data_IF_136754304832
#
_entry.id   IF_136754304832
#
_cell.length_a   1.000
_cell.length_b   1.000
_cell.length_c   1.000
_cell.angle_alpha   90.00
_cell.angle_beta   90.00
_cell.angle_gamma   90.00
#
_symmetry.space_group_name_H-M   'P 1'
#
loop_
_entity.id
_entity.type
_entity.pdbx_description
1 polymer ?
#
# COMPACT_ATOMS: atom_id res chain seq x y z
N UNK A 1 -11.84 2.33 -10.98
CA UNK A 1 -10.13 2.91 -10.74
C UNK A 1 -9.93 1.89 -9.22
N UNK A 2 -8.68 1.36 -9.41
CA UNK A 2 -8.50 -0.06 -8.49
C UNK A 2 -7.84 1.09 -7.11
N UNK A 3 -7.53 1.99 -7.14
CA UNK A 3 -6.67 3.04 -6.40
C UNK A 3 -7.25 4.80 -6.43
N UNK A 4 -7.44 4.91 -5.23
CA UNK A 4 -7.44 6.60 -5.32
C UNK A 4 -6.25 7.47 -5.57
N UNK A 5 -6.05 8.76 -6.67
CA UNK A 5 -5.25 9.07 -7.20
C UNK A 5 -3.69 9.52 -5.84
N UNK A 6 -4.54 9.82 -4.81
CA UNK A 6 -4.09 10.59 -3.65
C UNK A 6 -3.59 9.06 -2.31
N UNK A 7 -3.87 8.07 -2.90
CA UNK A 7 -3.10 7.10 -2.29
C UNK A 7 -1.36 6.57 -2.96
N UNK A 8 -0.98 5.90 -1.82
CA UNK A 8 0.18 5.17 -2.04
C UNK A 8 0.60 4.07 -2.02
N UNK A 9 0.90 2.78 -3.21
CA UNK A 9 0.99 1.97 -2.98
C UNK A 9 1.66 1.01 -2.74
N UNK A 10 2.21 0.08 -1.44
CA UNK A 10 3.35 -0.47 -1.43
C UNK A 10 3.29 -1.92 -2.23
N UNK A 11 3.44 -2.61 -3.30
CA UNK A 11 3.30 -3.60 -3.87
C UNK A 11 4.35 -4.27 -3.86
N UNK A 12 3.43 -5.96 -3.68
CA UNK A 12 4.00 -7.22 -3.14
C UNK A 12 5.34 -7.71 -4.17
N UNK A 13 5.94 -6.53 -4.40
CA UNK A 13 7.29 -7.51 -5.62
C UNK A 13 8.35 -6.41 -5.23
N UNK A 14 9.78 -7.36 -5.34
CA UNK A 14 10.75 -6.86 -4.92
C UNK A 14 11.29 -5.95 -6.07
N UNK A 15 12.57 -5.36 -5.59
CA UNK A 15 13.53 -4.52 -6.93
C UNK A 15 13.86 -6.04 -7.65
N UNK A 16 14.32 -7.27 -7.35
CA UNK A 16 14.51 -8.25 -8.08
C UNK A 16 13.32 -8.62 -8.96
N UNK A 17 12.19 -8.08 -9.33
CA UNK A 17 10.93 -8.59 -9.15
C UNK A 17 10.32 -10.08 -9.15
N UNK A 18 10.66 -9.91 -8.15
CA UNK A 18 10.29 -11.31 -7.22
C UNK A 18 8.91 -10.79 -6.63
N UNK A 19 7.80 -11.63 -6.37
CA UNK A 19 6.94 -11.60 -5.63
C UNK A 19 7.19 -12.10 -4.16
N UNK A 20 6.65 -10.92 -3.44
CA UNK A 20 6.85 -10.97 -1.49
C UNK A 20 5.55 -12.12 -0.93
N UNK A 21 6.02 -12.81 -0.10
CA UNK A 21 5.77 -13.85 0.53
C UNK A 21 5.60 -13.45 2.07
N UNK A 22 4.54 -13.88 2.65
CA UNK A 22 3.72 -14.91 2.09
C UNK A 22 2.74 -14.24 1.79
N UNK A 23 1.50 -14.54 0.92
CA UNK A 23 0.64 -13.74 -0.06
C UNK A 23 -0.55 -13.01 0.62
N UNK A 24 -0.28 -13.21 1.63
CA UNK A 24 -1.42 -13.02 3.02
C UNK A 24 -1.10 -11.64 3.90
N UNK A 25 0.23 -10.99 3.33
CA UNK A 25 1.22 -10.11 3.62
C UNK A 25 0.56 -9.16 4.20
N UNK A 26 -0.30 -8.71 2.89
CA UNK A 26 -1.30 -7.69 2.89
C UNK A 26 -2.12 -7.40 4.16
N UNK A 27 -2.96 -8.47 4.02
CA UNK A 27 -3.73 -8.89 5.06
C UNK A 27 -3.61 -8.77 6.12
N UNK A 28 -2.05 -9.44 6.72
CA UNK A 28 -1.43 -9.42 8.08
C UNK A 28 -0.89 -7.81 8.60
N UNK A 29 -0.89 -7.75 7.49
CA UNK A 29 -0.07 -5.70 7.65
C UNK A 29 -1.31 -4.99 8.19
N UNK A 30 -2.19 -4.76 7.71
CA UNK A 30 -3.56 -4.07 7.98
C UNK A 30 -4.42 -4.52 9.05
N UNK A 31 -4.04 -6.03 9.23
CA UNK A 31 -4.91 -6.17 10.52
C UNK A 31 -3.57 -6.20 11.73
N UNK A 32 -2.65 -5.63 11.39
CA UNK A 32 -1.48 -5.37 12.59
C UNK A 32 -1.91 -3.44 12.74
N UNK A 33 -2.77 -3.15 12.14
CA UNK A 33 -2.95 -1.65 12.56
C UNK A 33 -4.42 -1.17 12.84
N UNK A 34 -5.05 -2.39 12.73
CA UNK A 34 -6.50 -2.59 13.31
C UNK A 34 -6.19 -2.46 14.92
N UNK A 35 -5.21 -2.95 15.15
CA UNK A 35 -4.92 -3.11 16.71
C UNK A 35 -4.41 -2.13 17.18
N UNK A 36 -3.84 -1.71 17.08
CA UNK A 36 -2.69 -0.19 16.92
C UNK A 36 -3.35 0.71 17.78
N UNK A 37 -4.76 1.41 17.56
CA UNK A 37 -5.57 2.47 18.60
C UNK A 37 -5.80 2.58 19.15
N UNK A 38 -5.53 3.67 20.29
CA UNK A 38 -5.79 3.32 21.28
C UNK A 38 -7.75 3.38 21.94
N UNK A 39 -8.24 3.99 20.83
CA UNK A 39 -9.95 4.22 20.36
C UNK A 39 -10.33 3.75 19.61
N UNK A 40 -10.08 2.20 18.97
CA UNK A 40 -10.92 1.67 18.65
C UNK A 40 -10.47 0.98 17.25
N UNK A 41 -10.48 -0.40 16.80
CA UNK A 41 -9.97 -1.17 15.64
C UNK A 41 -10.55 -0.36 14.22
N UNK A 42 -11.51 0.63 14.18
CA UNK A 42 -11.90 0.56 13.12
C UNK A 42 -11.64 2.40 12.67
N UNK A 43 -9.93 3.01 13.18
CA UNK A 43 -9.50 4.33 12.69
C UNK A 43 -8.49 4.15 11.29
N UNK A 44 -7.87 3.07 11.67
CA UNK A 44 -7.26 2.73 10.01
C UNK A 44 -7.55 2.33 8.54
N UNK A 45 -8.35 1.89 8.84
CA UNK A 45 -9.25 0.93 7.74
C UNK A 45 -9.60 2.21 6.70
N UNK A 46 -10.02 3.29 6.82
CA UNK A 46 -10.32 5.09 5.80
C UNK A 46 -9.02 5.09 5.33
N UNK A 47 -7.87 4.74 5.82
CA UNK A 47 -6.68 4.92 5.31
C UNK A 47 -5.39 4.00 4.78
N UNK A 48 -5.79 2.58 5.39
CA UNK A 48 -4.98 1.49 4.51
C UNK A 48 -5.90 0.01 4.55
N UNK A 49 -5.71 -0.06 3.18
CA UNK A 49 -6.32 -0.93 3.20
C UNK A 49 -5.66 -2.48 1.96
N UNK A 50 -5.68 -3.57 1.93
CA UNK A 50 -4.86 -4.65 0.95
C UNK A 50 -5.93 -4.15 0.31
N UNK A 51 -5.02 -4.92 -1.23
CA UNK A 51 -5.79 -4.62 -2.72
C UNK A 51 -4.77 -5.97 -3.32
N UNK A 52 -5.62 -6.50 -4.44
CA UNK A 52 -4.59 -6.56 -5.24
C UNK A 52 -4.56 -6.28 -6.57
N UNK A 53 -3.01 -6.08 -7.24
CA UNK A 53 -2.77 -5.81 -8.76
C UNK A 53 -2.41 -6.58 -9.26
N UNK A 54 -2.88 -6.82 -10.56
CA UNK A 54 -1.91 -7.91 -11.66
C UNK A 54 -1.94 -9.30 -10.51
N UNK A 55 -2.84 -9.70 -9.67
CA UNK A 55 -2.98 -10.66 -8.85
C UNK A 55 -1.50 -10.57 -7.81
N UNK A 56 -1.09 -9.80 -7.85
CA UNK A 56 0.03 -9.45 -6.84
C UNK A 56 -0.34 -8.80 -5.46
N UNK A 57 -0.57 -9.39 -4.33
CA UNK A 57 -0.92 -8.56 -2.91
C UNK A 57 -0.21 -7.23 -3.07
N UNK A 58 -0.98 -6.13 -2.47
CA UNK A 58 -0.38 -4.79 -2.41
C UNK A 58 -1.30 -4.14 -1.46
N UNK A 59 -0.89 -3.16 -1.11
CA UNK A 59 -1.28 -2.15 0.41
C UNK A 59 -1.58 -0.80 -0.24
N UNK A 60 -2.82 -0.09 -0.11
CA UNK A 60 -3.10 0.98 -0.34
C UNK A 60 -2.99 2.06 0.65
N UNK A 61 -2.09 3.54 0.72
CA UNK A 61 -1.94 3.92 1.95
C UNK A 61 -2.68 5.44 1.74
N UNK A 62 -3.65 5.95 2.26
CA UNK A 62 -3.74 7.29 1.77
C UNK A 62 -2.76 8.45 2.67
N UNK A 63 -2.34 8.99 1.72
CA UNK A 63 -1.33 10.17 2.05
C UNK A 63 -1.87 10.85 3.06
N UNK A 64 -3.23 11.42 3.09
CA UNK A 64 -3.83 12.28 4.63
C UNK A 64 -3.03 11.56 5.95
N UNK A 65 -2.76 10.28 6.04
CA UNK A 65 -3.05 9.52 7.22
C UNK A 65 -1.22 9.66 7.46
N UNK A 66 -0.22 10.62 6.70
CA UNK A 66 0.76 11.22 7.32
C UNK A 66 0.79 12.41 8.09
N UNK A 67 -0.31 13.29 8.06
CA UNK A 67 -0.30 14.28 8.65
C UNK A 67 -1.62 13.67 9.89
N UNK A 68 -2.38 12.43 10.02
CA UNK A 68 -3.24 11.77 11.05
C UNK A 68 -2.01 11.53 12.31
N UNK A 69 -1.33 10.80 11.95
CA UNK A 69 -0.60 9.37 12.39
C UNK A 69 1.31 9.49 11.63
N UNK A 70 1.86 10.54 11.54
CA UNK A 70 3.24 9.75 11.23
C UNK A 70 4.00 9.00 11.79
N UNK A 71 3.91 8.66 12.87
CA UNK A 71 3.93 7.33 13.07
C UNK A 71 3.59 5.98 12.46
N UNK A 72 2.35 5.89 12.38
CA UNK A 72 2.29 4.67 11.30
C UNK A 72 2.11 4.94 10.21
N UNK A 73 2.30 6.00 9.46
CA UNK A 73 2.99 6.44 8.11
C UNK A 73 3.97 5.74 8.03
N UNK A 74 5.40 6.22 8.80
CA UNK A 74 6.74 5.75 8.97
C UNK A 74 7.03 4.53 8.89
N UNK A 75 6.08 3.72 9.85
CA UNK A 75 6.10 2.26 10.12
C UNK A 75 5.85 1.51 8.88
N UNK A 76 4.48 1.82 7.76
CA UNK A 76 4.82 1.56 6.53
C UNK A 76 5.56 1.67 5.43
N UNK A 77 5.86 2.86 5.31
CA UNK A 77 7.26 2.79 5.14
C UNK A 77 8.45 2.26 5.11
N UNK A 78 8.74 2.05 6.34
CA UNK A 78 9.75 1.64 7.10
C UNK A 78 9.60 -0.31 6.47
N UNK A 79 8.28 -0.37 6.59
CA UNK A 79 7.97 -1.97 6.42
C UNK A 79 8.41 -1.95 4.76
N UNK A 80 7.77 -1.18 3.79
CA UNK A 80 8.21 -1.28 2.29
C UNK A 80 10.20 -1.41 2.42
N UNK A 81 10.54 -0.71 3.08
CA UNK A 81 12.03 -0.55 2.83
C UNK A 81 12.80 -1.84 3.33
N UNK A 82 12.61 -2.46 4.27
CA UNK A 82 13.09 -3.42 5.04
C UNK A 82 13.02 -4.62 4.34
N UNK A 83 11.79 -4.69 3.54
CA UNK A 83 11.32 -5.92 2.86
C UNK A 83 11.49 -5.54 1.33
N UNK A 84 12.17 -4.49 0.42
CA UNK A 84 12.82 -4.05 -0.64
C UNK A 84 11.60 -4.37 -1.50
N UNK A 85 10.65 -3.67 -1.01
CA UNK A 85 9.04 -3.26 -1.73
C UNK A 85 8.77 -2.14 -2.41
N UNK A 86 8.39 -2.83 -3.67
CA UNK A 86 8.48 -1.39 -4.56
C UNK A 86 7.00 -0.19 -3.89
N UNK A 87 7.17 0.93 -4.25
CA UNK A 87 6.32 2.08 -3.57
C UNK A 87 6.65 2.88 -4.67
N UNK A 88 5.26 3.31 -5.16
CA UNK A 88 4.46 4.01 -6.04
C UNK A 88 3.00 4.61 -6.11
N UNK A 89 3.10 5.51 -6.88
CA UNK A 89 1.56 6.87 -6.18
C UNK A 89 0.70 6.23 -6.99
N UNK A 90 -0.37 5.84 -6.99
CA UNK A 90 -1.78 5.75 -7.74
C UNK A 90 -1.96 5.90 -9.27
N UNK A 91 -1.16 7.34 -8.79
CA UNK A 91 -1.51 8.38 -10.63
C UNK A 91 -0.52 7.96 -11.24
N UNK A 92 0.87 7.16 -10.48
CA UNK A 92 1.57 6.76 -11.34
C UNK A 92 1.37 5.64 -12.21
N UNK A 93 0.80 5.03 -11.16
CA UNK A 93 0.38 3.09 -11.58
C UNK A 93 -0.27 3.51 -12.65
N UNK A 94 -1.41 4.41 -12.98
CA UNK A 94 -2.52 4.39 -13.79
C UNK A 94 -1.82 4.99 -14.97
N UNK A 95 -0.74 5.78 -14.97
CA UNK A 95 -0.31 6.01 -16.25
C UNK A 95 0.57 4.78 -17.25
N UNK A 96 0.98 3.98 -16.01
CA UNK A 96 2.08 2.87 -16.22
C UNK A 96 0.93 1.74 -16.67
N UNK A 97 -0.12 1.71 -16.78
CA UNK A 97 -1.18 0.51 -17.19
C UNK A 97 -1.85 0.77 -18.10
N UNK A 98 -1.60 2.32 -18.34
CA UNK A 98 -2.52 2.90 -20.10
C UNK A 98 -1.30 3.10 -20.74
N UNK A 99 -0.62 2.33 -21.20
CA UNK A 99 0.40 2.79 -22.70
C UNK A 99 -0.27 3.27 -23.38
N UNK A 100 -0.19 4.74 -23.38
CA UNK A 100 -0.58 5.43 -24.47
C UNK A 100 -1.10 5.26 -25.99
N UNK A 101 -2.28 4.48 -26.14
CA UNK A 101 -3.11 4.21 -27.10
C UNK A 101 -3.45 5.27 -28.09
N UNK A 102 -2.17 5.93 -28.66
CA UNK A 102 -2.31 6.99 -29.63
C UNK A 102 -1.18 7.19 -30.80
N UNK A 103 -1.35 6.15 -31.48
CA UNK A 103 -1.27 5.93 -32.99
C UNK A 103 -2.42 5.80 -33.84
#
# INVERSE_FOLDING_TARGET
>A
MICNPYEIIIQGVTSSGRTFRPSDWAERLSGILSTFGHDRKMSYHAYVRPLALNNISCVAIDKHLEQIDPGVFAFLMAFAKDNDLRVMDCKALQDEEQPNTFL
#
